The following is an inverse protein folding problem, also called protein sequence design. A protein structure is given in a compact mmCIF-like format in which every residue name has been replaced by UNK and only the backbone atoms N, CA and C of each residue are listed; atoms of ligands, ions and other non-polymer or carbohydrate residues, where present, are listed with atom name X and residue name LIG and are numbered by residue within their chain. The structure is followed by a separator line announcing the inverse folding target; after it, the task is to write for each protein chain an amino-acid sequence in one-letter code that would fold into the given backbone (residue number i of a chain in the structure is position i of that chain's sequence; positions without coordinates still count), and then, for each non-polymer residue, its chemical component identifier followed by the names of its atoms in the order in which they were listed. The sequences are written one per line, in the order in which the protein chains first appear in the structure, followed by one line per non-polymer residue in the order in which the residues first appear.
data_IF_104734090197
#
_entry.id   IF_104734090197
#
_cell.length_a   1.000
_cell.length_b   1.000
_cell.length_c   1.000
_cell.angle_alpha   90.00
_cell.angle_beta   90.00
_cell.angle_gamma   90.00
#
_symmetry.space_group_name_H-M   'P 1'
#
loop_
_entity.id
_entity.type
_entity.pdbx_description
1 polymer ?
2 water ?
#
# COMPACT_ATOMS: atom_id res chain seq x y z
N UNK A 2 9.75 -19.26 -5.87
CA UNK A 2 10.46 -18.21 -6.60
C UNK A 2 9.51 -17.13 -7.10
N UNK A 3 8.27 -17.52 -7.40
CA UNK A 3 7.26 -16.57 -7.85
C UNK A 3 6.85 -15.67 -6.69
N UNK A 4 7.21 -14.39 -6.77
CA UNK A 4 6.91 -13.42 -5.73
C UNK A 4 5.60 -12.71 -6.10
N UNK A 5 4.52 -13.08 -5.42
CA UNK A 5 3.18 -12.60 -5.76
C UNK A 5 2.80 -11.48 -4.81
N UNK A 6 2.60 -10.28 -5.36
CA UNK A 6 2.12 -9.14 -4.60
C UNK A 6 0.89 -8.57 -5.29
N UNK A 7 -0.11 -8.20 -4.49
CA UNK A 7 -1.41 -7.80 -5.00
C UNK A 7 -1.77 -6.40 -4.51
N UNK A 8 -2.54 -5.69 -5.33
CA UNK A 8 -3.02 -4.37 -4.94
C UNK A 8 -3.92 -4.46 -3.72
N UNK A 9 -3.69 -3.59 -2.75
CA UNK A 9 -4.41 -3.63 -1.49
C UNK A 9 -3.73 -4.45 -0.41
N UNK A 10 -2.74 -5.26 -0.77
CA UNK A 10 -1.98 -5.98 0.24
C UNK A 10 -1.07 -5.03 1.01
N UNK A 11 -0.82 -5.38 2.27
CA UNK A 11 0.08 -4.63 3.13
C UNK A 11 1.37 -5.43 3.27
N UNK A 12 2.49 -4.81 2.89
CA UNK A 12 3.79 -5.44 2.92
C UNK A 12 4.74 -4.62 3.78
N UNK A 13 5.65 -5.31 4.46
CA UNK A 13 6.82 -4.66 5.02
C UNK A 13 7.80 -4.39 3.88
N UNK A 14 8.24 -3.13 3.75
CA UNK A 14 9.07 -2.73 2.63
C UNK A 14 10.28 -1.96 3.14
N UNK A 15 11.34 -1.97 2.34
CA UNK A 15 12.53 -1.18 2.61
C UNK A 15 12.43 0.14 1.86
N UNK A 16 12.40 1.24 2.60
CA UNK A 16 12.33 2.57 1.99
C UNK A 16 13.67 3.27 2.07
N UNK A 27 12.65 0.00 7.24
CA UNK A 27 11.55 -0.95 7.09
C UNK A 27 10.26 -0.39 7.66
N UNK A 28 9.21 -0.37 6.83
CA UNK A 28 7.92 0.17 7.22
C UNK A 28 6.83 -0.53 6.44
N UNK A 29 5.63 -0.64 6.99
CA UNK A 29 4.52 -1.22 6.23
C UNK A 29 4.02 -0.25 5.17
N UNK A 30 3.47 -0.81 4.09
CA UNK A 30 2.96 0.00 3.00
C UNK A 30 1.91 -0.79 2.24
N UNK A 31 1.00 -0.06 1.59
CA UNK A 31 -0.08 -0.66 0.80
C UNK A 31 0.31 -0.64 -0.67
N UNK A 32 0.23 -1.80 -1.32
CA UNK A 32 0.46 -1.88 -2.76
C UNK A 32 -0.70 -1.21 -3.49
N UNK A 33 -0.38 -0.25 -4.36
CA UNK A 33 -1.43 0.48 -5.08
C UNK A 33 -1.20 0.48 -6.58
N UNK A 34 -0.07 -0.05 -7.04
CA UNK A 34 0.08 -0.28 -8.47
C UNK A 34 -0.90 -1.35 -8.92
N UNK A 35 -1.37 -1.22 -10.16
CA UNK A 35 -2.37 -2.15 -10.67
C UNK A 35 -1.79 -3.56 -10.79
N UNK A 36 -2.69 -4.55 -10.79
CA UNK A 36 -2.25 -5.94 -10.72
C UNK A 36 -1.70 -6.47 -12.03
N UNK A 37 -1.96 -5.81 -13.16
CA UNK A 37 -1.26 -6.19 -14.39
C UNK A 37 0.21 -5.85 -14.29
N UNK A 38 0.53 -4.66 -13.78
CA UNK A 38 1.92 -4.29 -13.53
C UNK A 38 2.54 -5.17 -12.45
N UNK A 39 1.76 -5.51 -11.42
CA UNK A 39 2.27 -6.39 -10.38
C UNK A 39 2.55 -7.79 -10.92
N UNK A 40 1.63 -8.33 -11.73
CA UNK A 40 1.83 -9.65 -12.32
C UNK A 40 3.04 -9.69 -13.23
N UNK A 41 3.35 -8.57 -13.90
CA UNK A 41 4.53 -8.51 -14.75
C UNK A 41 5.81 -8.58 -13.92
N UNK A 42 5.85 -7.85 -12.80
CA UNK A 42 7.01 -7.91 -11.92
C UNK A 42 7.17 -9.31 -11.33
N UNK A 43 6.05 -9.98 -11.04
CA UNK A 43 6.12 -11.36 -10.56
C UNK A 43 6.78 -12.26 -11.58
N UNK A 44 6.33 -12.20 -12.83
CA UNK A 44 6.88 -13.09 -13.85
C UNK A 44 8.36 -12.80 -14.11
N UNK A 45 8.70 -11.52 -14.30
CA UNK A 45 10.08 -11.17 -14.62
C UNK A 45 11.02 -11.31 -13.43
N UNK A 46 10.49 -11.34 -12.21
CA UNK A 46 11.38 -11.39 -11.07
C UNK A 46 12.08 -10.09 -10.79
N UNK A 47 11.66 -9.02 -11.46
CA UNK A 47 12.15 -7.69 -11.20
C UNK A 47 11.06 -6.72 -11.61
N UNK A 48 11.22 -5.46 -11.19
CA UNK A 48 10.34 -4.40 -11.62
C UNK A 48 9.94 -3.50 -10.46
N UNK A 49 9.27 -2.41 -10.83
CA UNK A 49 8.82 -1.41 -9.86
C UNK A 49 7.40 -1.73 -9.41
N UNK A 50 7.19 -1.64 -8.10
CA UNK A 50 5.87 -1.65 -7.48
C UNK A 50 5.66 -0.27 -6.87
N UNK A 51 4.41 0.18 -6.84
CA UNK A 51 4.07 1.46 -6.23
C UNK A 51 3.32 1.20 -4.93
N UNK A 52 3.77 1.84 -3.84
CA UNK A 52 3.24 1.58 -2.52
C UNK A 52 2.88 2.89 -1.84
N UNK A 53 1.98 2.79 -0.86
CA UNK A 53 1.58 3.91 -0.01
C UNK A 53 1.98 3.59 1.42
N UNK A 54 2.92 4.34 2.01
CA UNK A 54 3.37 4.01 3.36
C UNK A 54 2.27 4.19 4.40
N UNK A 55 2.41 3.44 5.48
CA UNK A 55 1.42 3.38 6.55
C UNK A 55 2.10 3.74 7.86
N UNK A 56 1.42 4.53 8.69
CA UNK A 56 1.95 4.96 9.98
C UNK A 56 0.92 4.74 11.08
N UNK A 57 1.41 4.56 12.30
CA UNK A 57 0.57 4.30 13.46
C UNK A 57 0.13 5.57 14.18
N UNK A 58 0.58 6.74 13.74
CA UNK A 58 0.14 8.00 14.33
C UNK A 58 -1.12 8.45 13.60
N UNK A 59 -2.27 8.34 14.27
CA UNK A 59 -3.55 8.65 13.65
C UNK A 59 -4.18 9.87 14.32
N UNK A 60 -3.34 10.76 14.86
CA UNK A 60 -3.85 11.94 15.54
C UNK A 60 -4.73 12.78 14.62
N UNK A 61 -4.25 13.05 13.41
CA UNK A 61 -5.01 13.76 12.39
C UNK A 61 -4.99 12.94 11.12
N UNK A 62 -6.17 12.58 10.61
CA UNK A 62 -6.30 11.82 9.38
C UNK A 62 -6.82 12.78 8.32
N UNK A 63 -5.94 13.21 7.42
CA UNK A 63 -6.28 14.15 6.37
C UNK A 63 -7.01 13.44 5.23
N UNK A 64 -7.68 14.19 4.35
CA UNK A 64 -8.46 13.53 3.29
C UNK A 64 -7.61 12.81 2.25
N UNK A 65 -6.31 13.10 2.18
CA UNK A 65 -5.39 12.33 1.36
C UNK A 65 -4.79 11.16 2.12
N UNK A 66 -5.39 10.78 3.24
CA UNK A 66 -4.96 9.65 4.05
C UNK A 66 -6.19 8.83 4.42
N UNK A 67 -5.99 7.55 4.72
CA UNK A 67 -7.09 6.63 4.97
C UNK A 67 -6.81 5.85 6.25
N UNK A 68 -7.75 5.91 7.19
CA UNK A 68 -7.65 5.13 8.42
C UNK A 68 -7.82 3.65 8.11
N UNK A 69 -6.86 2.84 8.56
CA UNK A 69 -6.88 1.39 8.34
C UNK A 69 -7.08 0.69 9.68
N UNK A 70 -8.20 -0.03 9.81
CA UNK A 70 -8.53 -0.68 11.06
C UNK A 70 -7.63 -1.88 11.32
N UNK A 71 -7.25 -2.06 12.59
CA UNK A 71 -6.38 -3.17 12.96
C UNK A 71 -7.06 -4.52 12.76
N UNK A 72 -8.38 -4.58 12.92
CA UNK A 72 -9.13 -5.83 12.86
C UNK A 72 -9.13 -6.48 11.47
N UNK A 73 -8.50 -5.86 10.47
CA UNK A 73 -8.48 -6.40 9.11
C UNK A 73 -7.10 -6.45 8.47
N UNK A 74 -6.15 -5.64 8.93
CA UNK A 74 -4.92 -5.37 8.19
C UNK A 74 -3.76 -6.29 8.55
N UNK A 75 -3.83 -7.01 9.66
CA UNK A 75 -2.65 -7.69 10.16
C UNK A 75 -1.69 -6.79 10.91
N UNK A 76 -1.90 -5.48 10.86
CA UNK A 76 -1.28 -4.54 11.76
C UNK A 76 -1.99 -4.65 13.10
N UNK A 77 -1.24 -4.43 14.18
CA UNK A 77 -1.76 -4.58 15.54
C UNK A 77 -2.44 -3.33 16.08
N UNK A 78 -2.21 -2.16 15.47
CA UNK A 78 -2.84 -0.91 15.88
C UNK A 78 -3.54 -0.31 14.67
N UNK A 79 -4.53 0.54 14.93
CA UNK A 79 -5.09 1.34 13.86
C UNK A 79 -3.99 2.20 13.25
N UNK A 80 -3.99 2.28 11.93
CA UNK A 80 -2.95 3.00 11.21
C UNK A 80 -3.62 3.82 10.11
N UNK A 81 -2.84 4.67 9.46
CA UNK A 81 -3.34 5.41 8.32
C UNK A 81 -2.39 5.28 7.15
N UNK A 82 -2.95 5.01 5.98
CA UNK A 82 -2.18 5.05 4.74
C UNK A 82 -2.01 6.50 4.32
N UNK A 83 -0.78 6.86 3.95
CA UNK A 83 -0.43 8.24 3.61
C UNK A 83 -0.21 8.31 2.10
N UNK A 84 -1.28 8.64 1.36
CA UNK A 84 -1.17 8.72 -0.09
C UNK A 84 -0.23 9.82 -0.54
N UNK A 85 -0.02 10.86 0.28
CA UNK A 85 0.93 11.90 -0.08
C UNK A 85 2.37 11.43 0.00
N UNK A 86 2.62 10.24 0.56
CA UNK A 86 3.96 9.68 0.67
C UNK A 86 4.18 8.55 -0.33
N UNK A 87 3.39 8.51 -1.40
CA UNK A 87 3.45 7.41 -2.37
C UNK A 87 4.84 7.31 -2.97
N UNK A 88 5.33 6.07 -3.11
CA UNK A 88 6.64 5.81 -3.68
C UNK A 88 6.58 4.58 -4.58
N UNK A 89 7.52 4.53 -5.53
CA UNK A 89 7.76 3.34 -6.32
C UNK A 89 9.06 2.69 -5.85
N UNK A 90 9.02 1.38 -5.64
CA UNK A 90 10.16 0.64 -5.12
C UNK A 90 10.41 -0.56 -6.02
N UNK A 91 11.63 -1.08 -5.94
CA UNK A 91 11.94 -2.34 -6.59
C UNK A 91 11.28 -3.49 -5.85
N UNK A 92 10.92 -4.54 -6.59
CA UNK A 92 10.41 -5.74 -5.93
C UNK A 92 11.41 -6.30 -4.94
N UNK A 93 12.71 -6.08 -5.19
CA UNK A 93 13.73 -6.48 -4.24
C UNK A 93 13.59 -5.77 -2.90
N UNK A 94 12.83 -4.68 -2.84
CA UNK A 94 12.56 -3.99 -1.59
C UNK A 94 11.33 -4.53 -0.87
N UNK A 95 10.56 -5.41 -1.51
CA UNK A 95 9.46 -6.10 -0.84
C UNK A 95 10.04 -7.16 0.09
N UNK A 96 9.77 -7.04 1.39
CA UNK A 96 10.36 -7.93 2.38
C UNK A 96 9.43 -9.08 2.75
N UNK A 97 8.23 -8.77 3.24
CA UNK A 97 7.30 -9.81 3.64
C UNK A 97 5.89 -9.23 3.64
N UNK A 98 4.88 -10.05 3.33
CA UNK A 98 3.50 -9.58 3.44
C UNK A 98 3.02 -9.61 4.88
N UNK A 99 2.19 -8.62 5.21
CA UNK A 99 1.65 -8.47 6.55
C UNK A 99 0.15 -8.75 6.59
N UNK A 100 -0.58 -8.28 5.58
CA UNK A 100 -2.01 -8.49 5.52
C UNK A 100 -2.63 -7.80 4.33
N UNK A 101 -3.84 -7.28 4.50
CA UNK A 101 -4.59 -6.70 3.39
C UNK A 101 -5.58 -5.70 3.94
N UNK A 102 -5.79 -4.61 3.20
CA UNK A 102 -6.88 -3.70 3.53
C UNK A 102 -8.17 -4.25 2.93
N UNK A 103 -9.30 -3.91 3.55
CA UNK A 103 -10.57 -4.36 3.01
C UNK A 103 -10.88 -3.63 1.70
N UNK A 104 -11.85 -4.16 0.96
CA UNK A 104 -12.22 -3.52 -0.30
C UNK A 104 -12.79 -2.12 -0.08
N UNK A 105 -13.43 -1.89 1.07
CA UNK A 105 -13.93 -0.55 1.37
C UNK A 105 -12.79 0.41 1.68
N UNK A 106 -11.78 -0.06 2.42
CA UNK A 106 -10.62 0.77 2.69
C UNK A 106 -9.86 1.08 1.40
N UNK A 107 -9.78 0.11 0.48
CA UNK A 107 -9.08 0.34 -0.78
C UNK A 107 -9.83 1.35 -1.64
N UNK A 108 -11.16 1.27 -1.66
CA UNK A 108 -11.94 2.29 -2.36
C UNK A 108 -11.69 3.67 -1.77
N UNK A 109 -11.60 3.75 -0.44
CA UNK A 109 -11.22 5.01 0.20
C UNK A 109 -9.82 5.45 -0.23
N UNK A 110 -8.89 4.50 -0.31
CA UNK A 110 -7.54 4.84 -0.76
C UNK A 110 -7.53 5.29 -2.21
N UNK A 111 -8.40 4.72 -3.05
CA UNK A 111 -8.53 5.22 -4.42
C UNK A 111 -8.91 6.70 -4.43
N UNK A 112 -9.86 7.09 -3.58
CA UNK A 112 -10.28 8.48 -3.53
C UNK A 112 -9.18 9.38 -2.98
N UNK A 113 -8.44 8.90 -1.97
CA UNK A 113 -7.34 9.68 -1.43
C UNK A 113 -6.23 9.87 -2.46
N UNK A 114 -5.97 8.83 -3.26
CA UNK A 114 -4.97 8.95 -4.32
C UNK A 114 -5.42 9.94 -5.39
N UNK A 115 -6.69 9.87 -5.80
CA UNK A 115 -7.19 10.81 -6.80
C UNK A 115 -7.15 12.24 -6.28
N UNK A 116 -7.50 12.44 -5.01
CA UNK A 116 -7.42 13.77 -4.42
C UNK A 116 -5.98 14.27 -4.39
N UNK A 117 -5.05 13.44 -3.91
CA UNK A 117 -3.67 13.89 -3.79
C UNK A 117 -3.06 14.21 -5.16
N UNK A 118 -3.44 13.45 -6.18
CA UNK A 118 -2.84 13.60 -7.50
C UNK A 118 -3.67 14.49 -8.43
N UNK A 119 -4.71 15.13 -7.91
CA UNK A 119 -5.54 16.06 -8.67
C UNK A 119 -6.22 15.37 -9.85
N UNK A 120 -6.65 14.13 -9.64
CA UNK A 120 -7.28 13.32 -10.67
C UNK A 120 -8.79 13.37 -10.47
N UNK A 121 -9.50 13.95 -11.44
CA UNK A 121 -10.95 14.02 -11.38
C UNK A 121 -11.57 13.35 -12.60
#
# INVERSE_FOLDING_TARGET
GPELVMRRGEIWQVSLGAARGAEANNQRPAVVVSNDRANATATRLGRGVITVVPVTSNIAKVYPFQVLLSATTTGLQVDCKAQAEQIRSIATAALLRPIGRVSAAELAQLDEALKLHLDLWS
#
